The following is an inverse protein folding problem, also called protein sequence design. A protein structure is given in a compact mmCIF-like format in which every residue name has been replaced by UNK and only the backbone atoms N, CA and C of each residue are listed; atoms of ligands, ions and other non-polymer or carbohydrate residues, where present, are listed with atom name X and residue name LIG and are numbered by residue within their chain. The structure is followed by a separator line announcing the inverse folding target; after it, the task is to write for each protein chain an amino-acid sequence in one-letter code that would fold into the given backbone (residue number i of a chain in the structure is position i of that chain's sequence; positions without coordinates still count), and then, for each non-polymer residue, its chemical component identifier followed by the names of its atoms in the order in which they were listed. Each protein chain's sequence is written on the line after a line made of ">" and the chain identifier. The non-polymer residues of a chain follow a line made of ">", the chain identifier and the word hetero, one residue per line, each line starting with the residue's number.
data_IF_906353229829
#
_entry.id   IF_906353229829
#
_cell.length_a   1.000
_cell.length_b   1.000
_cell.length_c   1.000
_cell.angle_alpha   90.00
_cell.angle_beta   90.00
_cell.angle_gamma   90.00
#
_symmetry.space_group_name_H-M   'P 1'
#
loop_
_entity.id
_entity.type
_entity.pdbx_description
1 polymer ?
#
# COMPACT_ATOMS: atom_id res chain seq x y z
N UNK A 1 -11.64 -11.60 26.81
CA UNK A 1 -10.89 -12.31 25.92
C UNK A 1 -10.93 -11.16 24.51
N UNK A 2 -9.76 -10.47 24.05
CA UNK A 2 -9.22 -9.69 23.35
C UNK A 2 -10.11 -10.32 22.24
N UNK A 3 -11.07 -10.05 21.07
CA UNK A 3 -11.65 -10.41 20.27
C UNK A 3 -10.69 -10.73 18.76
N UNK A 4 -10.33 -11.62 18.11
CA UNK A 4 -8.88 -11.82 17.28
C UNK A 4 -9.51 -10.40 15.93
N UNK A 5 -8.65 -10.01 15.72
CA UNK A 5 -8.56 -9.35 14.38
C UNK A 5 -9.12 -10.01 12.94
N UNK A 6 -10.11 -9.52 12.35
CA UNK A 6 -10.36 -10.05 11.26
C UNK A 6 -10.57 -9.24 10.16
N UNK A 7 -9.79 -9.19 9.03
CA UNK A 7 -9.63 -7.82 8.26
C UNK A 7 -10.35 -8.09 7.31
N UNK A 8 -11.09 -7.52 6.48
CA UNK A 8 -11.59 -7.86 5.39
C UNK A 8 -11.29 -6.48 3.90
N UNK A 9 -10.45 -6.88 3.07
CA UNK A 9 -9.29 -5.94 2.19
C UNK A 9 -10.92 -6.07 0.91
N UNK A 10 -10.57 -4.99 0.85
CA UNK A 10 -11.23 -4.12 -0.84
C UNK A 10 -10.22 -3.55 -1.24
N UNK A 11 -9.69 -3.92 -2.89
CA UNK A 11 -9.23 -2.86 -4.05
C UNK A 11 -10.32 -2.37 -4.09
N UNK A 12 -10.81 -0.88 -3.65
CA UNK A 12 -11.31 0.14 -3.65
C UNK A 12 -12.11 0.35 -5.12
N UNK A 13 -10.62 0.17 -5.79
CA UNK A 13 -11.25 0.41 -7.43
C UNK A 13 -12.04 -0.38 -8.22
N UNK A 14 -11.84 -1.75 -7.50
CA UNK A 14 -12.63 -2.60 -8.66
C UNK A 14 -14.18 -3.44 -7.90
N UNK A 15 -13.94 -3.27 -6.19
CA UNK A 15 -15.10 -4.04 -5.49
C UNK A 15 -16.44 -3.52 -5.96
N UNK A 16 -16.69 -2.49 -6.47
CA UNK A 16 -17.74 -2.03 -6.60
C UNK A 16 -18.32 -1.40 -8.24
N UNK A 17 -17.38 -2.05 -9.06
CA UNK A 17 -17.33 -2.01 -10.36
C UNK A 17 -18.29 -3.19 -10.90
N UNK A 18 -19.09 -2.42 -11.26
CA UNK A 18 -20.51 -3.36 -12.04
C UNK A 18 -20.43 -3.45 -13.63
N UNK A 19 -19.13 -2.78 -13.92
CA UNK A 19 -18.54 -3.02 -15.51
C UNK A 19 -17.98 -4.46 -15.67
N UNK A 20 -18.42 -5.41 -16.35
CA UNK A 20 -18.32 -6.97 -16.79
C UNK A 20 -16.94 -7.29 -18.20
N UNK A 21 -16.93 -5.57 -18.31
CA UNK A 21 -15.80 -5.93 -20.13
C UNK A 21 -14.89 -5.41 -19.42
N UNK A 22 -13.67 -5.34 -19.42
CA UNK A 22 -12.06 -4.90 -19.21
C UNK A 22 -11.47 -4.75 -20.75
N UNK A 23 -11.44 -3.19 -21.13
CA UNK A 23 -10.36 -2.86 -22.30
C UNK A 23 -8.83 -2.81 -21.72
N UNK A 24 -8.05 -3.72 -21.95
CA UNK A 24 -6.83 -3.44 -21.88
C UNK A 24 -6.40 -2.00 -22.00
N UNK A 25 -5.48 -1.65 -21.26
CA UNK A 25 -5.00 0.26 -21.18
C UNK A 25 -6.76 1.06 -21.56
N UNK A 26 -7.78 0.39 -21.30
CA UNK A 26 -8.82 1.40 -21.32
C UNK A 26 -9.03 2.74 -20.58
N UNK A 27 -10.14 3.50 -20.59
CA UNK A 27 -10.35 4.47 -20.33
C UNK A 27 -11.02 4.10 -18.96
N UNK A 28 -11.36 5.26 -17.88
CA UNK A 28 -12.21 4.61 -16.98
C UNK A 28 -13.77 4.78 -17.67
N UNK A 29 -13.85 5.13 -18.42
CA UNK A 29 -15.61 5.52 -19.55
C UNK A 29 -15.25 4.18 -19.72
N UNK A 30 -14.36 3.44 -20.10
CA UNK A 30 -14.81 2.05 -20.68
C UNK A 30 -14.59 1.42 -19.50
N UNK A 31 -14.11 1.03 -18.91
CA UNK A 31 -13.11 0.31 -18.08
C UNK A 31 -14.77 0.15 -16.45
N UNK A 32 -15.06 1.38 -16.27
CA UNK A 32 -14.97 1.52 -14.91
C UNK A 32 -14.40 2.19 -13.90
N UNK A 33 -14.73 2.23 -12.83
CA UNK A 33 -14.30 2.44 -11.62
C UNK A 33 -15.25 2.07 -10.35
N UNK A 34 -15.08 1.42 -9.34
CA UNK A 34 -15.65 1.52 -7.51
C UNK A 34 -15.98 3.00 -7.03
N UNK A 35 -16.88 2.65 -6.89
CA UNK A 35 -16.88 4.10 -6.00
C UNK A 35 -17.26 3.74 -4.55
N UNK A 36 -16.82 4.67 -3.57
CA UNK A 36 -16.65 4.71 -2.28
C UNK A 36 -18.30 5.34 -1.59
N UNK A 37 -19.06 5.53 -2.31
CA UNK A 37 -20.81 5.68 -2.02
C UNK A 37 -21.84 4.31 -2.85
N UNK A 38 -20.57 3.53 -3.02
CA UNK A 38 -21.65 2.05 -3.42
C UNK A 38 -20.82 1.13 -2.84
N UNK A 39 -19.93 1.68 -1.59
CA UNK A 39 -20.10 0.40 -0.28
C UNK A 39 -21.07 1.19 0.02
N UNK A 40 -22.11 0.90 0.52
CA UNK A 40 -23.58 0.98 1.33
C UNK A 40 -23.49 0.29 2.75
N UNK A 41 -24.59 1.42 3.51
CA UNK A 41 -24.83 0.13 4.91
C UNK A 41 -25.08 -1.35 4.70
N UNK A 42 -25.60 -2.07 3.76
CA UNK A 42 -26.06 -3.20 3.83
C UNK A 42 -24.77 -3.76 3.27
N UNK A 43 -24.09 -3.35 2.34
CA UNK A 43 -22.22 -3.79 2.06
C UNK A 43 -21.89 -4.35 3.00
N UNK A 44 -21.90 -3.37 4.26
CA UNK A 44 -20.85 -3.03 5.16
C UNK A 44 -21.63 -4.17 6.29
N UNK A 45 -22.79 -4.48 6.38
CA UNK A 45 -23.45 -5.28 7.11
C UNK A 45 -23.29 -6.81 7.02
N UNK A 46 -23.15 -7.07 5.14
CA UNK A 46 -23.18 -8.29 4.51
C UNK A 46 -21.30 -8.70 5.07
N UNK A 47 -20.55 -7.75 4.76
CA UNK A 47 -19.21 -7.71 5.74
C UNK A 47 -18.57 -8.27 6.53
N UNK A 48 -19.45 -7.71 7.23
CA UNK A 48 -19.87 -7.64 9.28
C UNK A 48 -20.49 -9.58 9.71
N UNK A 49 -21.24 -9.56 8.66
CA UNK A 49 -21.83 -10.94 9.16
C UNK A 49 -20.69 -11.72 8.50
N UNK A 50 -20.14 -11.71 8.14
CA UNK A 50 -18.33 -12.92 7.39
C UNK A 50 -17.71 -13.02 9.57
N UNK A 51 -18.14 -12.10 9.83
CA UNK A 51 -17.16 -12.06 11.35
C UNK A 51 -16.11 -10.79 11.12
N UNK A 52 -16.30 -10.17 10.61
CA UNK A 52 -15.18 -8.89 9.94
C UNK A 52 -15.00 -8.28 11.21
N UNK A 53 -14.11 -7.88 11.74
CA UNK A 53 -13.97 -6.16 12.86
C UNK A 53 -13.84 -5.15 12.47
N UNK A 54 -12.77 -5.17 11.02
CA UNK A 54 -11.83 -4.37 10.16
C UNK A 54 -12.14 -4.14 8.55
N UNK A 55 -12.51 -3.13 8.22
CA UNK A 55 -12.40 -3.16 6.89
C UNK A 55 -10.89 -2.50 6.24
N UNK A 56 -10.17 -2.93 5.08
CA UNK A 56 -9.37 -2.32 4.12
C UNK A 56 -9.36 -1.87 3.21
N UNK A 57 -9.42 -0.57 2.87
CA UNK A 57 -9.59 -0.24 1.63
C UNK A 57 -8.42 0.84 1.05
N UNK A 58 -7.80 -0.65 0.14
CA UNK A 58 -6.91 -0.14 -0.67
C UNK A 58 -6.97 0.72 -1.92
N UNK A 59 -5.96 1.40 -2.00
CA UNK A 59 -5.97 3.19 -3.26
C UNK A 59 -7.06 3.83 -2.83
N UNK A 60 -6.89 4.46 -1.35
CA UNK A 60 -7.67 5.69 -1.13
C UNK A 60 -7.37 6.48 -1.36
N UNK A 61 -5.67 7.00 -1.01
CA UNK A 61 -4.90 8.60 -1.14
C UNK A 61 -4.56 8.63 -2.89
N UNK A 62 -4.52 9.83 -2.80
CA UNK A 62 -4.77 10.13 -4.50
C UNK A 62 -3.17 9.62 -5.24
N UNK A 63 -3.19 8.86 -6.32
CA UNK A 63 -1.94 8.62 -7.05
C UNK A 63 -2.00 9.23 -8.00
N UNK A 64 -0.88 8.76 -8.75
CA UNK A 64 -0.68 9.48 -10.43
C UNK A 64 -1.45 8.85 -11.37
N UNK A 65 -2.32 9.54 -12.29
CA UNK A 65 -3.37 8.62 -13.13
C UNK A 65 -3.36 9.34 -14.40
N UNK A 66 -3.28 8.67 -15.47
CA UNK A 66 -3.41 9.15 -16.97
C UNK A 66 -4.88 10.01 -17.32
N UNK A 67 -5.68 9.74 -16.04
CA UNK A 67 -6.75 10.63 -16.15
C UNK A 67 -6.94 11.80 -16.03
N UNK A 68 -7.82 12.49 -16.55
CA UNK A 68 -7.54 14.06 -16.68
C UNK A 68 -8.16 14.76 -15.54
N UNK A 69 -8.26 15.32 -14.84
CA UNK A 69 -8.84 16.31 -13.68
C UNK A 69 -8.92 17.42 -13.65
N UNK A 70 -7.68 18.20 -14.11
CA UNK A 70 -7.49 19.01 -14.07
C UNK A 70 -8.51 20.15 -14.39
N UNK A 71 -9.86 20.10 -14.95
CA UNK A 71 -10.76 21.08 -14.73
C UNK A 71 -11.42 21.25 -12.79
N UNK A 72 -10.84 20.43 -12.25
CA UNK A 72 -11.25 20.40 -10.82
C UNK A 72 -10.31 20.67 -9.76
N UNK A 73 -9.01 21.17 -10.34
CA UNK A 73 -7.79 21.77 -9.94
C UNK A 73 -6.84 21.03 -9.52
N UNK A 74 -6.85 19.37 -9.89
CA UNK A 74 -5.57 18.45 -9.84
C UNK A 74 -4.84 18.60 -11.38
N UNK A 75 -3.51 18.68 -10.87
CA UNK A 75 -2.25 18.71 -11.58
C UNK A 75 -2.54 17.36 -12.41
N UNK A 76 -2.31 17.44 -13.68
CA UNK A 76 -2.14 16.36 -14.55
C UNK A 76 -0.97 15.48 -14.59
N UNK A 77 -0.89 14.25 -14.73
CA UNK A 77 0.52 13.52 -14.93
C UNK A 77 1.59 13.49 -16.28
N UNK A 78 2.06 13.29 -16.16
CA UNK A 78 2.85 13.12 -17.23
C UNK A 78 2.43 11.36 -17.48
N UNK A 79 1.98 10.79 -18.83
CA UNK A 79 1.72 9.66 -18.88
C UNK A 79 3.02 9.10 -19.08
N UNK A 80 3.99 9.13 -19.42
CA UNK A 80 5.18 8.40 -19.31
C UNK A 80 5.76 7.82 -17.99
N UNK A 81 5.50 8.37 -16.76
CA UNK A 81 5.85 8.19 -15.73
C UNK A 81 4.91 7.56 -15.17
N UNK A 82 3.48 7.03 -15.64
CA UNK A 82 2.43 6.36 -15.22
C UNK A 82 2.05 5.08 -15.51
N UNK A 83 2.82 4.13 -14.89
CA UNK A 83 1.94 2.67 -15.52
C UNK A 83 0.68 2.61 -15.42
N UNK A 84 0.50 1.40 -16.42
CA UNK A 84 -1.15 1.42 -16.68
C UNK A 84 -1.58 2.80 -17.22
N UNK A 85 -2.93 2.71 -17.09
CA UNK A 85 -3.76 4.16 -17.20
C UNK A 85 -4.31 4.75 -16.07
N UNK A 86 -4.65 3.77 -15.26
CA UNK A 86 -5.35 4.10 -13.90
C UNK A 86 -4.21 4.61 -13.12
N UNK A 87 -3.32 4.06 -13.01
CA UNK A 87 -1.73 4.08 -12.48
C UNK A 87 -1.71 3.29 -11.22
N UNK A 88 -0.61 3.15 -10.04
CA UNK A 88 -0.41 2.27 -9.79
C UNK A 88 -0.96 2.95 -8.06
N UNK A 89 -1.70 2.40 -7.51
CA UNK A 89 -2.58 3.01 -6.18
C UNK A 89 -1.17 2.95 -5.09
N UNK A 90 0.24 2.86 -5.19
CA UNK A 90 1.09 3.14 -4.17
C UNK A 90 2.64 3.93 -5.22
N UNK A 91 1.84 4.33 -6.30
CA UNK A 91 2.35 5.94 -6.70
C UNK A 91 1.73 7.30 -5.99
N UNK A 92 1.77 7.47 -4.78
CA UNK A 92 1.12 8.55 -4.19
C UNK A 92 1.37 9.97 -4.80
N UNK A 93 0.75 10.95 -4.97
CA UNK A 93 0.67 11.72 -5.84
C UNK A 93 0.41 13.21 -4.94
N UNK A 94 -0.69 12.94 -4.04
CA UNK A 94 -1.35 13.71 -3.16
C UNK A 94 -0.81 12.86 -1.64
N UNK A 95 -0.77 13.00 -0.32
CA UNK A 95 -0.83 12.40 0.76
C UNK A 95 -2.17 12.74 1.45
N UNK A 96 -2.50 14.26 1.08
CA UNK A 96 -4.01 14.75 1.52
C UNK A 96 -5.17 14.78 1.25
N UNK A 97 -5.13 14.15 -0.30
CA UNK A 97 -6.29 14.28 -1.12
C UNK A 97 -7.02 12.05 -1.46
N UNK A 98 -8.08 12.26 -1.64
CA UNK A 98 -8.94 11.21 -2.28
C UNK A 98 -8.05 10.74 -3.90
N UNK A 99 -8.17 9.42 -4.08
CA UNK A 99 -8.70 9.81 -5.69
C UNK A 99 -9.41 9.49 -6.14
N UNK A 100 -9.82 10.67 -7.02
CA UNK A 100 -10.59 10.99 -7.86
C UNK A 100 -11.65 10.43 -8.47
N UNK A 101 -11.00 8.97 -8.72
CA UNK A 101 -11.70 7.70 -9.31
C UNK A 101 -12.56 7.45 -8.98
N UNK A 102 -12.30 6.96 -7.43
CA UNK A 102 -13.21 6.55 -6.41
C UNK A 102 -14.47 7.46 -5.80
N UNK A 103 -14.29 8.79 -6.73
CA UNK A 103 -15.68 9.35 -5.95
C UNK A 103 -16.21 10.00 -6.92
N UNK A 104 -18.16 9.24 -7.00
CA UNK A 104 -19.08 10.09 -7.38
C UNK A 104 -18.82 11.53 -7.84
N UNK A 105 -18.86 12.17 -6.97
CA UNK A 105 -18.44 14.30 -7.48
C UNK A 105 -16.93 14.46 -6.84
N UNK A 106 -16.06 14.17 -7.60
CA UNK A 106 -14.56 14.84 -7.82
C UNK A 106 -14.61 16.20 -6.72
N UNK A 107 -15.23 17.51 -6.57
CA UNK A 107 -15.09 18.27 -5.50
C UNK A 107 -15.37 18.13 -4.45
N UNK A 108 -16.39 16.65 -4.32
CA UNK A 108 -16.76 16.14 -2.83
C UNK A 108 -16.00 14.91 -2.50
N UNK A 109 -14.81 14.32 -3.49
CA UNK A 109 -14.12 13.05 -2.75
C UNK A 109 -13.75 13.20 -1.06
N UNK A 110 -13.33 14.00 -0.38
CA UNK A 110 -13.14 13.87 0.83
C UNK A 110 -13.96 13.53 1.66
N UNK A 111 -15.27 14.46 1.28
CA UNK A 111 -16.74 14.43 1.91
C UNK A 111 -17.05 13.10 1.46
N UNK A 112 -17.04 12.14 0.24
CA UNK A 112 -17.53 10.97 0.30
C UNK A 112 -16.63 9.76 0.78
N UNK A 113 -15.17 10.16 1.94
CA UNK A 113 -14.42 9.10 1.79
C UNK A 113 -14.45 9.35 3.64
N UNK A 114 -15.00 10.52 3.86
CA UNK A 114 -15.67 11.15 5.14
C UNK A 114 -16.68 10.40 5.76
N UNK A 115 -17.68 10.32 4.55
CA UNK A 115 -19.11 9.52 4.86
C UNK A 115 -18.56 7.82 4.83
N UNK A 116 -18.40 7.59 4.47
CA UNK A 116 -17.52 6.19 3.96
C UNK A 116 -17.05 5.32 5.19
N UNK A 117 -16.04 6.27 5.76
CA UNK A 117 -15.69 6.28 7.77
C UNK A 117 -16.47 5.92 8.49
N UNK A 118 -17.66 7.06 8.40
CA UNK A 118 -18.43 7.16 9.38
C UNK A 118 -19.73 5.99 9.36
N UNK A 119 -20.31 5.26 7.80
CA UNK A 119 -20.69 4.52 7.97
C UNK A 119 -20.56 3.12 8.01
N UNK A 120 -18.59 2.86 7.62
CA UNK A 120 -18.10 1.93 8.69
C UNK A 120 -18.23 1.95 9.88
N UNK A 121 -18.05 2.85 10.75
CA UNK A 121 -18.17 2.55 12.01
C UNK A 121 -19.70 2.38 12.50
N UNK A 122 -20.74 3.26 12.12
CA UNK A 122 -22.15 2.80 11.91
C UNK A 122 -22.18 1.24 11.91
N UNK A 123 -21.47 0.50 11.11
CA UNK A 123 -21.87 -0.80 10.98
C UNK A 123 -21.17 -1.74 12.29
N UNK A 124 -20.42 -1.04 12.79
CA UNK A 124 -19.75 -1.66 13.90
C UNK A 124 -18.30 -2.18 13.49
N UNK A 125 -17.61 -1.99 12.20
CA UNK A 125 -16.71 -2.03 11.71
C UNK A 125 -15.59 -0.59 11.80
N UNK A 126 -14.28 -1.36 11.47
CA UNK A 126 -12.94 -0.24 11.97
C UNK A 126 -12.36 -0.24 10.30
N UNK A 127 -11.80 1.13 9.86
CA UNK A 127 -11.07 1.57 9.04
C UNK A 127 -9.56 1.11 8.74
N UNK A 128 -8.75 0.48 8.43
CA UNK A 128 -7.96 0.88 7.77
C UNK A 128 -7.54 1.08 6.27
N UNK A 129 -6.55 2.05 6.27
CA UNK A 129 -5.94 2.67 4.64
C UNK A 129 -4.82 2.43 4.49
N UNK A 130 -4.01 2.21 3.65
CA UNK A 130 -2.90 2.34 2.90
C UNK A 130 -2.05 3.61 3.39
N UNK A 131 -0.30 3.39 4.13
CA UNK A 131 0.07 4.46 4.25
C UNK A 131 1.20 3.74 3.66
N UNK A 132 2.05 4.58 2.23
CA UNK A 132 3.12 4.58 1.42
C UNK A 132 4.41 5.07 2.20
N UNK A 133 4.89 4.56 3.08
CA UNK A 133 6.54 5.67 3.58
C UNK A 133 8.06 5.50 2.63
N UNK A 134 7.75 4.81 1.70
CA UNK A 134 9.11 4.50 1.13
C UNK A 134 9.17 5.59 0.29
N UNK A 135 7.94 5.47 -1.12
CA UNK A 135 8.20 6.39 -2.17
C UNK A 135 7.21 7.24 -2.54
N UNK A 136 6.72 8.00 -3.37
CA UNK A 136 5.90 8.98 -3.77
C UNK A 136 5.95 8.94 -5.39
N UNK A 137 4.91 9.09 -6.24
CA UNK A 137 4.67 9.62 -7.25
C UNK A 137 6.35 10.61 -8.15
N UNK A 138 6.26 10.16 -8.99
CA UNK A 138 7.94 11.29 -9.28
C UNK A 138 7.54 12.36 -9.42
N UNK A 139 6.22 12.77 -9.84
CA UNK A 139 5.67 14.20 -10.06
C UNK A 139 4.87 14.41 -8.83
N UNK A 140 5.30 14.09 -7.37
CA UNK A 140 4.82 14.19 -6.10
C UNK A 140 4.03 15.67 -6.42
N UNK A 141 2.85 16.12 -5.91
CA UNK A 141 2.31 17.10 -5.62
C UNK A 141 1.23 17.19 -4.93
N UNK A 142 0.98 18.25 -3.57
CA UNK A 142 -0.22 18.10 -3.50
C UNK A 142 -1.24 19.23 -3.91
N UNK A 143 -2.43 19.30 -4.44
CA UNK A 143 -2.98 20.32 -4.48
C UNK A 143 -3.90 20.15 -3.13
N UNK A 144 -4.11 19.41 -2.36
CA UNK A 144 -4.82 19.59 -1.09
C UNK A 144 -4.37 19.85 0.17
N UNK A 145 -2.88 19.86 0.05
CA UNK A 145 -2.26 20.24 1.79
C UNK A 145 -2.62 20.96 2.55
N UNK A 146 -2.67 20.97 4.07
CA UNK A 146 -3.22 21.97 4.84
C UNK A 146 -2.46 23.08 4.85
N UNK A 147 -2.72 24.31 5.04
CA UNK A 147 -2.21 25.33 4.93
C UNK A 147 -0.44 25.33 5.45
N UNK A 148 0.35 25.75 4.98
CA UNK A 148 1.45 26.25 5.52
C UNK A 148 2.15 24.24 5.81
N UNK A 149 1.60 23.75 5.06
CA UNK A 149 2.38 22.28 4.91
C UNK A 149 3.14 22.26 3.69
N UNK A 150 4.57 22.55 3.61
CA UNK A 150 5.55 22.46 2.20
C UNK A 150 5.38 21.03 1.37
N UNK A 151 4.96 20.99 0.43
CA UNK A 151 5.49 19.40 -0.50
C UNK A 151 6.91 19.01 -0.07
N UNK A 152 7.04 17.83 -0.54
CA UNK A 152 8.42 16.91 -0.72
C UNK A 152 8.78 17.94 -1.87
N UNK A 153 10.35 17.53 -1.57
CA UNK A 153 11.44 18.22 -2.14
C UNK A 153 11.59 20.01 -2.12
N UNK A 154 10.30 20.89 -1.16
CA UNK A 154 10.50 22.70 -1.46
C UNK A 154 12.07 22.88 -1.03
N UNK A 155 12.53 22.04 -0.08
CA UNK A 155 13.55 23.06 0.42
C UNK A 155 14.87 21.96 0.10
N UNK A 156 14.97 20.91 -1.13
CA UNK A 156 16.09 20.25 -1.07
C UNK A 156 17.40 20.94 -1.94
N UNK A 157 18.14 20.42 -1.43
CA UNK A 157 19.97 20.86 -2.34
C UNK A 157 19.86 19.70 -3.23
N UNK A 158 19.30 19.93 -4.42
CA UNK A 158 19.59 18.73 -5.56
C UNK A 158 20.79 18.92 -6.22
N UNK A 159 21.89 19.59 -6.16
CA UNK A 159 23.78 19.44 -6.08
C UNK A 159 23.97 18.31 -5.47
N UNK A 160 23.15 17.66 -4.48
CA UNK A 160 24.08 16.59 -3.91
C UNK A 160 23.11 15.51 -3.81
N UNK A 161 24.09 14.17 -4.10
CA UNK A 161 23.21 12.83 -3.59
C UNK A 161 22.48 12.75 -2.70
N UNK A 162 23.16 12.90 -1.21
CA UNK A 162 22.34 13.06 -0.50
C UNK A 162 22.80 14.43 0.78
N UNK A 163 21.58 14.78 1.27
CA UNK A 163 22.14 15.52 2.43
C UNK A 163 20.88 15.30 3.63
N UNK A 164 21.13 15.28 4.85
CA UNK A 164 20.20 14.57 5.68
C UNK A 164 18.83 15.29 5.60
N UNK A 165 18.65 16.56 5.14
CA UNK A 165 17.18 17.13 5.56
C UNK A 165 16.65 17.25 4.04
N UNK A 166 17.22 16.54 3.04
CA UNK A 166 16.62 16.23 1.51
C UNK A 166 15.38 15.64 1.80
N UNK A 167 14.26 15.39 1.16
CA UNK A 167 13.38 14.52 1.13
C UNK A 167 13.50 13.70 0.56
N UNK A 168 14.60 13.52 -1.21
CA UNK A 168 14.82 12.58 -2.04
C UNK A 168 15.90 12.26 -2.48
N UNK A 169 16.31 11.22 -2.86
CA UNK A 169 18.16 11.07 -3.32
C UNK A 169 18.30 11.88 -4.68
N UNK A 170 19.22 12.54 -5.31
CA UNK A 170 19.40 13.17 -6.09
C UNK A 170 20.43 12.39 -6.91
N UNK A 171 20.47 12.62 -8.49
CA UNK A 171 21.77 12.02 -9.12
C UNK A 171 21.74 12.87 -9.63
N UNK A 172 22.73 13.90 -9.40
CA UNK A 172 23.58 15.10 -9.76
C UNK A 172 24.36 15.14 -11.35
N UNK A 173 24.05 16.33 -11.72
CA UNK A 173 24.28 15.95 -13.33
C UNK A 173 23.76 15.48 -14.42
N UNK A 174 22.85 14.51 -13.35
CA UNK A 174 22.19 13.46 -14.53
C UNK A 174 21.03 13.33 -14.90
N UNK A 175 20.53 13.60 -16.40
CA UNK A 175 19.22 13.22 -16.65
C UNK A 175 18.57 11.98 -16.35
N UNK A 176 16.99 11.80 -15.93
CA UNK A 176 16.42 11.08 -16.69
C UNK A 176 16.37 10.25 -17.26
N UNK A 177 16.28 9.57 -17.36
CA UNK A 177 16.61 8.36 -18.76
C UNK A 177 16.03 7.11 -18.59
N UNK A 178 14.77 6.59 -17.90
CA UNK A 178 14.46 5.31 -18.33
C UNK A 178 14.86 4.44 -19.36
N UNK A 179 15.72 3.03 -19.12
CA UNK A 179 15.77 2.18 -20.33
C UNK A 179 14.48 1.33 -20.74
N UNK A 180 13.56 2.10 -21.25
CA UNK A 180 12.44 1.30 -21.15
C UNK A 180 11.38 2.05 -22.11
N UNK A 181 10.93 1.16 -22.98
CA UNK A 181 10.09 1.61 -24.64
C UNK A 181 8.78 2.35 -24.42
N UNK A 182 9.10 3.81 -23.86
CA UNK A 182 7.47 4.44 -23.49
C UNK A 182 6.33 5.07 -24.62
N UNK A 183 6.81 3.85 -25.70
CA UNK A 183 6.04 4.19 -27.07
C UNK A 183 6.12 5.68 -28.04
N UNK A 184 5.25 5.54 -28.97
CA UNK A 184 5.84 6.89 -29.85
C UNK A 184 4.75 7.63 -29.75
N UNK A 185 4.96 8.89 -29.97
CA UNK A 185 4.30 10.64 -29.53
C UNK A 185 3.88 10.64 -28.24
N UNK A 186 4.74 10.52 -27.39
CA UNK A 186 4.34 10.98 -25.94
C UNK A 186 5.36 12.26 -25.88
N UNK A 187 4.73 13.52 -25.00
CA UNK A 187 5.56 14.20 -24.63
C UNK A 187 6.73 13.67 -23.70
N UNK A 188 8.08 13.80 -24.03
CA UNK A 188 8.99 13.62 -23.11
C UNK A 188 9.21 14.28 -21.65
N UNK A 189 8.97 13.37 -21.11
CA UNK A 189 9.09 13.58 -19.25
C UNK A 189 10.38 14.14 -19.32
N UNK A 190 10.86 15.30 -18.72
CA UNK A 190 11.77 16.03 -18.09
C UNK A 190 12.03 15.99 -16.59
N UNK A 191 13.22 15.27 -16.15
CA UNK A 191 13.78 15.44 -15.18
C UNK A 191 15.20 15.95 -14.96
N UNK A 192 15.51 16.65 -14.14
CA UNK A 192 17.04 17.31 -14.03
C UNK A 192 17.31 17.80 -12.78
N UNK A 193 17.81 17.55 -11.69
CA UNK A 193 18.83 16.71 -11.80
C UNK A 193 17.75 15.13 -11.79
N UNK A 194 18.41 13.69 -12.32
CA UNK A 194 17.04 12.79 -11.82
C UNK A 194 17.13 12.50 -10.49
N UNK A 195 16.03 11.53 -10.01
CA UNK A 195 15.82 11.13 -8.21
C UNK A 195 15.88 9.88 -8.41
N UNK A 196 16.52 9.08 -7.31
CA UNK A 196 16.50 7.53 -7.21
C UNK A 196 14.81 7.00 -7.37
N UNK A 197 14.83 6.25 -7.95
CA UNK A 197 13.22 5.19 -7.58
C UNK A 197 13.05 4.22 -6.49
N UNK A 198 11.56 4.25 -6.65
CA UNK A 198 11.53 3.69 -5.26
C UNK A 198 11.86 2.58 -4.41
N UNK A 199 12.14 1.35 -5.77
CA UNK A 199 13.22 0.42 -5.27
C UNK A 199 14.52 0.53 -5.43
N UNK A 200 15.20 1.54 -4.52
CA UNK A 200 16.49 1.59 -3.67
C UNK A 200 17.28 1.67 -5.67
N UNK A 201 16.70 2.24 -6.39
CA UNK A 201 17.66 2.15 -7.86
C UNK A 201 18.57 3.74 -7.93
N UNK A 202 19.51 3.60 -7.51
CA UNK A 202 19.76 4.91 -7.19
C UNK A 202 21.18 5.50 -8.50
N UNK A 203 20.24 5.27 -9.38
CA UNK A 203 20.35 5.85 -11.10
C UNK A 203 19.81 6.31 -12.03
N UNK A 204 19.96 7.02 -12.93
CA UNK A 204 19.44 7.61 -13.94
C UNK A 204 18.56 7.16 -14.99
N UNK A 205 18.62 5.64 -14.49
CA UNK A 205 18.82 4.68 -15.99
C UNK A 205 17.55 3.23 -15.35
N UNK A 206 16.76 3.97 -14.85
CA UNK A 206 16.16 2.53 -14.45
C UNK A 206 15.18 1.97 -15.68
N UNK A 207 15.11 0.57 -15.39
CA UNK A 207 14.79 -0.34 -15.91
C UNK A 207 13.18 -0.75 -16.03
N UNK A 208 12.30 -1.84 -16.91
CA UNK A 208 10.56 -1.66 -16.90
C UNK A 208 10.77 -2.46 -15.24
N UNK A 209 11.56 -3.35 -14.96
CA UNK A 209 10.98 -3.76 -13.28
C UNK A 209 11.30 -2.93 -12.39
N UNK A 210 12.28 -1.83 -12.88
CA UNK A 210 12.23 -0.74 -11.63
C UNK A 210 10.99 0.06 -11.81
N UNK A 211 11.09 0.65 -10.42
CA UNK A 211 9.99 1.54 -10.24
C UNK A 211 9.78 2.45 -11.00
N UNK A 212 10.27 2.85 -11.77
CA UNK A 212 10.58 4.21 -12.64
C UNK A 212 9.04 5.38 -12.40
N UNK A 213 8.38 5.14 -11.99
CA UNK A 213 6.97 5.79 -12.06
C UNK A 213 6.96 6.46 -10.10
N UNK A 214 8.22 5.75 -9.53
CA UNK A 214 8.43 6.47 -8.53
C UNK A 214 9.62 7.29 -7.53
N UNK A 215 9.42 7.59 -6.57
CA UNK A 215 10.89 8.12 -6.37
C UNK A 215 10.91 8.13 -4.49
N UNK A 216 12.07 7.36 -4.88
CA UNK A 216 12.96 7.21 -3.11
C UNK A 216 12.68 8.14 -2.51
N UNK A 217 11.95 8.24 -1.07
CA UNK A 217 12.19 8.81 -0.11
C UNK A 217 13.31 8.83 1.08
N UNK A 218 13.95 10.27 1.12
CA UNK A 218 15.00 9.94 2.30
C UNK A 218 15.10 10.04 3.35
N UNK A 219 15.03 9.03 4.56
CA UNK A 219 14.57 9.32 6.23
C UNK A 219 16.22 9.45 6.47
N UNK A 220 16.80 10.43 6.13
CA UNK A 220 18.41 10.31 6.86
C UNK A 220 19.14 9.34 6.97
N UNK A 221 19.56 8.39 5.65
CA UNK A 221 20.11 7.16 5.51
C UNK A 221 21.24 7.31 4.31
N UNK A 222 22.42 7.77 4.45
CA UNK A 222 23.37 7.94 3.26
C UNK A 222 23.70 6.35 3.13
N UNK A 223 23.41 5.96 1.51
CA UNK A 223 23.10 4.95 1.05
C UNK A 223 24.82 5.04 0.16
N UNK A 224 25.63 6.10 0.26
CA UNK A 224 26.91 6.18 -0.31
C UNK A 224 27.82 5.71 0.68
N UNK A 225 27.64 5.67 2.11
CA UNK A 225 28.26 5.23 2.84
C UNK A 225 27.58 4.71 4.20
N UNK A 226 26.34 4.33 3.96
CA UNK A 226 26.02 3.46 4.84
C UNK A 226 25.45 4.74 6.59
N UNK A 227 26.14 5.52 6.65
CA UNK A 227 25.35 6.30 7.75
C UNK A 227 24.33 6.70 7.64
N UNK A 228 23.90 7.26 9.18
CA UNK A 228 22.78 7.46 9.65
C UNK A 228 22.41 8.46 10.34
N UNK A 229 21.49 9.57 10.02
CA UNK A 229 21.73 11.49 10.23
C UNK A 229 20.39 11.35 10.61
N UNK A 230 19.83 10.87 12.02
CA UNK A 230 18.42 11.32 12.59
C UNK A 230 18.46 12.33 13.92
N UNK A 231 19.86 12.82 13.58
CA UNK A 231 19.87 14.53 14.83
C UNK A 231 20.31 15.54 14.03
N UNK A 232 19.78 16.42 13.58
CA UNK A 232 18.36 16.81 14.01
C UNK A 232 17.43 15.64 12.97
N UNK A 233 16.24 16.04 13.55
CA UNK A 233 14.69 15.05 13.10
C UNK A 233 14.83 15.46 12.10
N UNK A 234 14.71 14.44 10.22
CA UNK A 234 14.60 14.67 9.14
C UNK A 234 13.45 15.08 8.74
N UNK A 235 13.44 16.01 7.50
CA UNK A 235 12.04 16.74 7.05
C UNK A 235 11.17 15.91 6.55
N UNK A 236 11.60 14.94 6.59
CA UNK A 236 11.01 13.66 6.20
C UNK A 236 9.85 12.72 6.95
N UNK A 237 10.68 12.71 8.04
CA UNK A 237 9.78 12.41 9.35
C UNK A 237 8.78 13.25 9.71
N UNK A 238 9.05 14.34 9.53
CA UNK A 238 7.96 15.48 10.13
C UNK A 238 6.91 15.78 9.58
N UNK A 239 7.22 15.37 7.87
CA UNK A 239 6.62 15.61 6.68
C UNK A 239 5.08 14.05 7.05
N UNK A 240 6.29 12.75 7.21
CA UNK A 240 5.31 11.58 7.21
C UNK A 240 4.73 11.73 8.51
N UNK A 241 5.24 12.36 9.63
CA UNK A 241 4.10 11.73 10.75
C UNK A 241 2.85 12.65 10.81
N UNK A 242 3.18 14.12 10.15
CA UNK A 242 1.94 14.78 9.76
C UNK A 242 0.62 13.98 8.95
N UNK A 243 0.97 13.97 7.80
CA UNK A 243 0.32 12.50 7.46
C UNK A 243 -0.08 11.33 7.61
N UNK A 244 0.35 10.87 8.74
CA UNK A 244 -0.29 9.85 9.50
C UNK A 244 -1.36 10.26 10.91
N UNK A 245 -1.25 11.67 11.18
CA UNK A 245 -1.76 12.50 11.99
C UNK A 245 -3.06 13.20 11.37
N UNK A 246 -2.93 13.70 10.14
CA UNK A 246 -4.63 13.88 9.91
C UNK A 246 -5.30 12.80 8.99
N UNK A 247 -4.70 11.64 8.41
CA UNK A 247 -5.28 10.55 8.78
C UNK A 247 -6.15 10.20 9.37
N UNK A 248 -5.23 9.98 10.93
CA UNK A 248 -5.98 9.29 11.78
C UNK A 248 -7.18 10.28 12.51
N UNK A 249 -6.53 11.36 12.14
CA UNK A 249 -7.93 12.76 12.40
C UNK A 249 -9.11 12.42 11.82
N UNK A 250 -9.00 11.96 10.52
CA UNK A 250 -10.19 11.53 9.31
C UNK A 250 -10.47 10.37 10.22
N UNK A 251 -10.60 9.74 11.79
CA UNK A 251 -11.46 8.48 11.81
C UNK A 251 -10.84 7.52 11.56
N UNK A 252 -9.71 7.48 10.30
CA UNK A 252 -8.37 6.39 10.35
C UNK A 252 -8.38 5.34 11.69
N UNK A 253 -8.68 4.18 11.94
CA UNK A 253 -8.41 3.06 12.60
C UNK A 253 -7.02 2.54 12.79
N UNK A 254 -6.56 2.25 11.64
CA UNK A 254 -5.10 1.59 11.14
C UNK A 254 -4.52 1.71 9.84
N UNK A 255 -3.40 1.49 9.68
CA UNK A 255 -2.72 1.64 8.72
C UNK A 255 -1.80 0.82 8.53
N UNK A 256 -2.18 -0.08 6.85
CA UNK A 256 -1.20 -0.89 6.33
C UNK A 256 0.10 0.29 5.78
N UNK A 257 1.15 -0.41 6.56
CA UNK A 257 2.61 0.13 5.80
C UNK A 257 3.35 -0.42 4.84
N UNK A 258 3.49 -0.03 3.13
CA UNK A 258 3.33 -0.41 2.25
C UNK A 258 5.30 -0.44 2.36
N UNK A 259 6.00 -2.15 2.03
CA UNK A 259 7.20 -2.12 2.11
C UNK A 259 7.92 -1.15 3.59
N UNK A 260 7.39 -1.49 4.90
CA UNK A 260 7.60 -1.34 5.98
C UNK A 260 9.30 -1.05 6.23
N UNK A 261 10.31 -2.51 5.89
CA UNK A 261 11.37 -2.90 6.34
C UNK A 261 12.08 -1.95 5.29
N UNK A 262 11.84 -1.29 4.26
CA UNK A 262 12.57 -0.46 3.10
C UNK A 262 12.93 1.10 3.75
N UNK A 263 12.01 1.37 5.04
CA UNK A 263 12.32 2.19 6.13
C UNK A 263 12.85 2.15 7.12
N UNK A 264 13.75 2.96 7.76
CA UNK A 264 14.56 2.62 8.71
C UNK A 264 13.25 2.62 10.12
N UNK A 265 13.69 1.75 11.29
CA UNK A 265 12.98 1.18 12.58
C UNK A 265 13.07 2.13 13.10
N UNK A 266 14.32 3.17 13.25
CA UNK A 266 14.24 4.12 13.99
C UNK A 266 12.91 5.31 13.53
N UNK A 267 12.35 5.30 12.33
CA UNK A 267 11.52 6.09 12.22
C UNK A 267 10.13 5.78 12.65
N UNK A 268 9.43 4.13 12.44
CA UNK A 268 8.50 3.68 13.12
C UNK A 268 8.91 3.75 14.73
N UNK A 269 9.76 3.43 15.21
CA UNK A 269 9.80 3.51 17.32
C UNK A 269 9.28 5.31 17.55
N UNK A 270 9.90 6.13 16.46
CA UNK A 270 9.54 7.58 16.73
C UNK A 270 7.95 7.88 16.60
N UNK A 271 7.82 7.77 15.22
CA UNK A 271 6.42 8.22 14.55
C UNK A 271 5.12 7.65 15.32
N UNK A 272 5.56 6.06 15.52
CA UNK A 272 4.45 5.15 15.75
C UNK A 272 3.84 5.80 17.42
N UNK A 273 4.85 5.90 18.41
CA UNK A 273 5.08 6.41 19.24
C UNK A 273 4.16 7.78 19.13
N UNK A 274 4.76 8.57 18.62
CA UNK A 274 3.89 9.97 18.56
C UNK A 274 2.57 10.12 18.03
N UNK A 275 2.22 8.96 17.20
CA UNK A 275 1.12 9.11 16.53
C UNK A 275 -0.27 8.50 17.76
N UNK A 276 0.14 7.26 18.48
CA UNK A 276 -0.35 6.96 19.69
C UNK A 276 -0.41 7.40 20.81
N UNK A 277 0.74 8.64 21.10
CA UNK A 277 -0.02 9.42 22.14
C UNK A 277 -1.41 10.43 22.09
N UNK A 278 -1.32 10.82 20.65
CA UNK A 278 -2.83 11.49 20.40
C UNK A 278 -4.10 10.19 20.50
N UNK A 279 -3.73 9.17 19.25
CA UNK A 279 -4.70 8.55 19.05
C UNK A 279 -4.20 6.95 19.32
N UNK A 280 -4.52 6.45 20.13
CA UNK A 280 -4.34 4.94 21.30
C UNK A 280 -4.64 3.86 20.70
N UNK A 281 -5.74 4.07 20.07
CA UNK A 281 -6.11 3.01 19.31
C UNK A 281 -5.93 2.55 17.64
N UNK A 282 -5.44 3.29 17.33
CA UNK A 282 -4.75 3.35 16.54
C UNK A 282 -3.63 2.17 16.19
N UNK A 283 -3.96 1.03 15.04
CA UNK A 283 -2.85 -0.11 14.72
C UNK A 283 -2.66 0.70 13.58
N UNK A 284 -0.87 -0.28 13.64
CA UNK A 284 0.18 0.01 12.31
C UNK A 284 0.00 -1.73 12.18
N UNK A 285 -0.09 -1.84 10.77
CA UNK A 285 0.34 -3.49 9.97
C UNK A 285 1.58 -2.88 9.05
N UNK A 286 2.52 -4.00 9.28
CA UNK A 286 3.63 -3.67 8.60
C UNK A 286 3.40 -4.84 7.32
N UNK A 287 3.82 -4.03 6.00
CA UNK A 287 4.53 -5.25 5.08
C UNK A 287 5.53 -5.40 4.89
N UNK A 288 6.37 -6.54 5.27
CA UNK A 288 7.43 -7.20 5.63
C UNK A 288 8.18 -8.37 4.97
N UNK A 289 8.97 -8.37 4.42
CA UNK A 289 9.36 -9.85 3.87
C UNK A 289 10.97 -10.74 4.61
N UNK A 290 11.33 -10.11 5.22
CA UNK A 290 12.53 -10.65 6.31
C UNK A 290 12.01 -10.92 7.42
N UNK A 291 12.13 -12.35 7.40
CA UNK A 291 11.64 -13.00 8.83
C UNK A 291 12.98 -12.43 10.09
N UNK A 292 13.99 -11.99 10.00
CA UNK A 292 14.98 -11.97 10.59
C UNK A 292 14.99 -10.49 11.51
N UNK A 293 14.17 -9.65 11.04
CA UNK A 293 13.78 -8.49 11.61
C UNK A 293 12.10 -8.21 11.83
N UNK A 294 11.83 -9.23 12.06
CA UNK A 294 10.27 -9.17 12.16
C UNK A 294 10.27 -8.90 13.92
N UNK A 295 10.64 -9.24 14.91
CA UNK A 295 10.83 -8.80 16.17
C UNK A 295 11.57 -7.87 16.65
N UNK A 296 12.31 -7.10 15.75
CA UNK A 296 12.62 -5.70 16.06
C UNK A 296 11.94 -4.58 15.23
N UNK A 297 10.91 -4.75 14.30
CA UNK A 297 9.04 -3.83 13.81
C UNK A 297 8.66 -4.03 14.80
N UNK A 298 8.35 -5.26 15.36
CA UNK A 298 7.25 -5.06 17.06
C UNK A 298 8.00 -4.53 18.22
N UNK A 299 9.09 -4.94 18.47
CA UNK A 299 9.26 -4.53 20.15
C UNK A 299 9.68 -3.29 20.01
N UNK A 300 10.80 -2.61 18.98
CA UNK A 300 11.44 -1.30 18.96
C UNK A 300 10.24 -0.64 18.08
N UNK A 301 10.32 -1.15 16.83
CA UNK A 301 9.02 -0.21 15.51
C UNK A 301 7.94 0.02 16.56
N UNK A 302 7.17 -0.57 17.52
CA UNK A 302 6.01 -0.58 18.03
C UNK A 302 4.99 -0.91 17.16
N UNK A 303 5.58 -1.88 16.12
CA UNK A 303 4.02 -2.47 15.05
C UNK A 303 3.18 -3.40 16.32
N UNK A 304 1.89 -3.17 15.62
CA UNK A 304 0.94 -3.95 16.22
C UNK A 304 1.29 -5.07 15.44
N UNK A 305 1.07 -4.94 14.50
CA UNK A 305 0.88 -6.40 13.42
C UNK A 305 2.10 -6.60 12.25
N UNK A 306 2.24 -7.93 11.15
CA UNK A 306 3.05 -8.09 10.49
C UNK A 306 2.73 -8.74 9.57
N UNK A 307 2.74 -8.46 8.30
CA UNK A 307 2.27 -10.26 7.38
C UNK A 307 3.05 -10.66 7.83
N UNK A 308 2.18 -11.93 7.91
CA UNK A 308 3.40 -13.40 7.59
C UNK A 308 3.19 -14.04 6.19
N UNK A 309 3.67 -13.48 5.44
CA UNK A 309 3.80 -13.74 3.65
C UNK A 309 5.03 -14.80 3.79
N UNK A 310 6.18 -14.71 4.48
CA UNK A 310 7.29 -15.15 3.90
C UNK A 310 7.84 -16.36 4.65
N UNK A 311 7.06 -16.73 5.51
CA UNK A 311 6.93 -17.51 6.49
C UNK A 311 5.89 -18.59 6.04
N UNK A 312 4.46 -18.16 6.61
CA UNK A 312 3.58 -19.05 6.86
C UNK A 312 2.86 -19.29 5.27
N UNK A 313 2.02 -17.79 4.91
CA UNK A 313 1.76 -17.83 3.70
C UNK A 313 2.51 -18.72 2.18
N UNK A 314 3.86 -18.30 1.93
CA UNK A 314 4.81 -19.07 0.70
C UNK A 314 4.85 -20.66 0.88
N UNK A 315 4.49 -21.08 2.15
CA UNK A 315 4.36 -22.17 2.79
C UNK A 315 3.26 -23.10 2.66
N UNK A 316 2.28 -22.25 3.04
CA UNK A 316 1.27 -23.04 2.38
C UNK A 316 0.84 -23.29 1.23
N UNK A 317 0.99 -22.53 0.47
CA UNK A 317 0.95 -22.11 -1.07
C UNK A 317 1.93 -23.37 -1.67
N UNK A 318 3.17 -23.33 -1.17
CA UNK A 318 4.11 -24.46 -1.67
C UNK A 318 3.53 -26.15 -1.18
N UNK A 319 2.74 -26.09 -0.38
CA UNK A 319 1.87 -27.40 0.32
C UNK A 319 0.99 -27.65 -0.22
N UNK A 320 0.22 -26.73 -1.17
CA UNK A 320 -1.18 -26.59 -1.81
C UNK A 320 -0.63 -27.34 -2.98
N UNK A 321 0.16 -26.57 -3.50
CA UNK A 321 0.96 -26.38 -5.02
C UNK A 321 1.19 -28.33 -5.06
N UNK A 322 2.02 -29.33 -4.28
CA UNK A 322 2.46 -30.34 -4.04
C UNK A 322 3.79 -30.40 -3.82
N UNK A 323 4.45 -29.11 -4.09
CA UNK A 323 5.84 -28.68 -4.08
C UNK A 323 6.60 -28.70 -2.42
N UNK A 324 6.07 -28.90 -0.96
CA UNK A 324 6.49 -28.49 -0.16
C UNK A 324 5.74 -30.06 1.25
N UNK A 325 6.17 -30.15 2.11
CA UNK A 325 5.53 -31.18 2.55
C UNK A 325 5.06 -30.56 3.63
N UNK A 326 3.97 -31.07 4.35
CA UNK A 326 3.18 -29.98 5.56
C UNK A 326 3.39 -30.10 6.63
N UNK A 327 4.72 -31.09 7.21
CA UNK A 327 5.23 -31.48 8.24
C UNK A 327 6.21 -29.77 8.24
N UNK A 328 6.29 -29.15 7.41
CA UNK A 328 7.07 -27.92 7.40
C UNK A 328 6.06 -26.87 7.78
N UNK A 329 4.79 -27.18 8.58
CA UNK A 329 4.09 -26.40 8.91
C UNK A 329 4.85 -25.59 10.38
N UNK A 330 5.25 -26.80 11.00
CA UNK A 330 5.95 -27.15 12.38
C UNK A 330 7.05 -26.08 12.31
N UNK A 331 7.68 -25.96 11.35
CA UNK A 331 9.11 -24.86 11.15
C UNK A 331 8.54 -23.21 11.04
N UNK A 332 6.98 -23.17 10.22
CA UNK A 332 6.49 -21.76 10.23
C UNK A 332 5.99 -21.16 11.69
N UNK A 333 5.36 -22.61 12.47
CA UNK A 333 4.79 -21.98 14.03
C UNK A 333 6.17 -21.23 15.21
N UNK A 334 6.97 -22.56 14.81
CA UNK A 334 8.79 -22.05 15.33
C UNK A 334 9.35 -20.83 15.28
N UNK A 335 9.33 -20.60 14.21
CA UNK A 335 9.69 -19.23 13.36
C UNK A 335 9.14 -18.39 14.50
N UNK A 336 7.94 -17.99 14.67
CA UNK A 336 7.22 -16.92 14.58
C UNK A 336 6.76 -17.29 16.65
N UNK A 337 7.71 -18.26 17.18
CA UNK A 337 7.14 -18.04 18.38
C UNK A 337 7.82 -16.93 19.47
N UNK A 338 6.65 -16.96 20.18
CA UNK A 338 6.52 -15.65 21.03
C UNK A 338 6.35 -14.26 20.62
N UNK A 339 6.04 -14.53 19.28
CA UNK A 339 5.43 -12.88 18.40
C UNK A 339 3.62 -13.34 17.65
N UNK A 340 3.88 -14.72 17.64
CA UNK A 340 2.90 -15.07 16.82
C UNK A 340 1.39 -14.44 16.87
N UNK A 341 1.20 -14.12 18.36
CA UNK A 341 -0.21 -12.95 18.13
C UNK A 341 -0.02 -11.63 17.42
N UNK A 342 1.16 -10.93 16.69
CA UNK A 342 1.34 -10.22 15.91
C UNK A 342 1.64 -10.31 14.82
N UNK A 343 0.95 -11.82 14.67
CA UNK A 343 1.67 -12.14 13.10
C UNK A 343 -0.11 -12.41 12.23
N UNK A 344 -0.27 -11.03 11.21
CA UNK A 344 -1.31 -11.02 10.31
C UNK A 344 -0.99 -12.36 9.15
N UNK A 345 -1.93 -13.60 9.40
CA UNK A 345 -2.12 -14.07 8.54
C UNK A 345 -3.58 -14.12 7.43
N UNK A 346 -2.41 -14.61 6.00
CA UNK A 346 -3.72 -14.19 4.85
C UNK A 346 -3.15 -15.28 3.73
N UNK A 347 -4.11 -15.18 3.03
CA UNK A 347 -4.16 -16.44 1.56
C UNK A 347 -3.94 -15.60 0.64
N UNK A 348 -4.76 -14.58 0.73
CA UNK A 348 -5.25 -13.54 -0.53
C UNK A 348 -4.99 -12.42 -0.04
N UNK A 349 -4.14 -11.26 -1.11
CA UNK A 349 -4.48 -10.10 -0.89
C UNK A 349 -4.50 -9.53 -2.48
N UNK A 350 -4.44 -8.03 -2.70
CA UNK A 350 -4.30 -7.57 -4.13
C UNK A 350 -3.06 -7.77 -4.99
N UNK A 351 -1.68 -8.08 -4.12
CA UNK A 351 -0.51 -8.86 -4.53
C UNK A 351 -0.08 -10.12 -5.16
N UNK A 352 -1.07 -10.90 -4.78
CA UNK A 352 -1.37 -12.20 -4.79
C UNK A 352 -2.40 -12.95 -5.44
N UNK A 353 -2.11 -14.50 -6.19
CA UNK A 353 -2.98 -15.23 -6.25
C UNK A 353 -4.10 -15.82 -6.00
N UNK A 354 -5.03 -15.72 -6.65
CA UNK A 354 -5.85 -16.05 -5.87
C UNK A 354 -5.99 -17.66 -5.29
N UNK A 355 -6.68 -17.70 -3.43
CA UNK A 355 -6.53 -19.46 -3.78
C UNK A 355 -7.45 -20.40 -4.34
N UNK A 356 -8.70 -19.79 -5.21
CA UNK A 356 -9.27 -20.89 -5.94
C UNK A 356 -8.55 -21.02 -7.16
N UNK A 357 -7.35 -20.25 -7.74
CA UNK A 357 -6.80 -20.00 -9.08
C UNK A 357 -6.04 -21.29 -9.67
N UNK A 358 -5.76 -22.04 -10.37
CA UNK A 358 -4.90 -22.88 -10.55
C UNK A 358 -2.80 -22.58 -9.73
N UNK A 359 -2.60 -21.07 -9.42
CA UNK A 359 -1.85 -21.06 -9.31
C UNK A 359 -1.67 -21.08 -7.83
N UNK A 360 -2.58 -21.64 -6.98
CA UNK A 360 -2.97 -21.64 -5.55
C UNK A 360 -3.21 -23.54 -5.43
N UNK A 361 -4.98 -23.43 -5.13
CA UNK A 361 -4.94 -24.39 -5.02
C UNK A 361 -6.09 -25.45 -6.38
N UNK A 362 -6.25 -24.29 -7.42
CA UNK A 362 -7.28 -24.71 -8.31
C UNK A 362 -8.55 -25.05 -8.01
N UNK A 363 -9.33 -24.82 -7.20
CA UNK A 363 -10.53 -24.79 -6.21
C UNK A 363 -10.40 -23.98 -4.86
N UNK A 364 -11.40 -23.49 -4.71
CA UNK A 364 -11.71 -22.93 -3.61
C UNK A 364 -11.93 -24.50 -2.49
N UNK A 365 -12.30 -25.06 -2.65
CA UNK A 365 -13.30 -26.58 -1.78
C UNK A 365 -11.75 -27.51 -1.32
N UNK A 366 -10.74 -26.85 -2.20
CA UNK A 366 -9.50 -27.61 -2.26
C UNK A 366 -8.12 -27.29 -0.93
N UNK A 367 -8.82 -25.86 -1.07
CA UNK A 367 -7.89 -24.74 -0.43
C UNK A 367 -8.53 -24.32 1.36
N UNK A 368 -9.41 -25.07 1.53
CA UNK A 368 -10.25 -25.14 2.86
C UNK A 368 -9.00 -25.43 3.97
N UNK A 369 -7.86 -26.61 3.27
CA UNK A 369 -6.78 -27.09 4.73
C UNK A 369 -6.20 -25.81 4.94
N UNK A 370 -5.74 -25.35 3.76
CA UNK A 370 -4.90 -23.81 4.17
C UNK A 370 -5.58 -23.11 4.85
N UNK A 371 -7.02 -22.90 4.65
CA UNK A 371 -7.59 -21.66 5.11
C UNK A 371 -7.46 -21.51 6.82
N UNK A 372 -8.09 -23.08 7.19
CA UNK A 372 -8.18 -23.47 8.75
C UNK A 372 -7.01 -23.18 9.37
N UNK A 373 -5.74 -23.77 8.44
CA UNK A 373 -3.71 -23.48 9.23
C UNK A 373 -4.12 -22.01 9.21
N UNK A 374 -4.16 -21.20 7.93
CA UNK A 374 -3.65 -19.51 8.40
C UNK A 374 -4.89 -19.20 9.68
N UNK A 375 -6.15 -19.19 9.02
CA UNK A 375 -7.40 -18.73 10.51
C UNK A 375 -7.00 -19.06 12.03
N UNK A 376 -6.37 -20.51 12.16
CA UNK A 376 -6.20 -21.00 13.27
C UNK A 376 -5.40 -21.52 14.58
N UNK A 377 -3.44 -21.33 13.75
CA UNK A 377 -2.39 -21.41 13.77
C UNK A 377 -2.20 -20.58 15.17
N UNK A 378 -2.92 -19.54 15.07
CA UNK A 378 -1.94 -18.85 16.05
C UNK A 378 -3.86 -17.77 16.60
N UNK A 379 -3.37 -16.81 17.41
CA UNK A 379 -4.49 -15.93 18.19
C UNK A 379 -3.99 -14.75 17.19
N UNK A 380 -2.93 -14.35 16.62
CA UNK A 380 -3.07 -12.98 15.68
C UNK A 380 -3.97 -13.24 14.90
N UNK A 381 -4.09 -12.11 13.81
CA UNK A 381 -5.10 -11.20 12.98
C UNK A 381 -5.19 -12.27 11.81
N UNK A 382 -6.53 -12.19 10.95
CA UNK A 382 -6.46 -12.85 10.34
C UNK A 382 -6.72 -11.90 9.09
N UNK A 383 -6.73 -12.06 8.01
CA UNK A 383 -7.22 -11.14 6.30
C UNK A 383 -7.86 -12.28 5.64
N UNK A 384 -9.05 -11.34 4.96
CA UNK A 384 -9.83 -12.15 3.73
C UNK A 384 -9.53 -10.92 2.62
N UNK A 385 -9.62 -11.50 1.97
CA UNK A 385 -9.59 -10.47 0.12
C UNK A 385 -10.60 -10.82 -0.15
N UNK A 386 -11.47 -9.47 -0.77
CA UNK A 386 -12.80 -9.41 -1.38
C UNK A 386 -13.08 -10.31 -2.37
N UNK A 387 -13.69 -11.13 -1.99
CA UNK A 387 -14.31 -12.48 -3.26
C UNK A 387 -13.86 -13.72 -3.15
N UNK A 388 -13.24 -13.85 -2.20
CA UNK A 388 -12.12 -15.11 -1.28
C UNK A 388 -13.40 -15.77 -0.88
N UNK A 389 -14.35 -15.53 -0.16
CA UNK A 389 -15.64 -15.78 0.39
C UNK A 389 -16.64 -16.88 -0.20
N UNK A 390 -16.29 -16.25 -1.52
CA UNK A 390 -17.07 -16.54 -3.32
C UNK A 390 -16.30 -17.72 -3.81
N UNK A 391 -14.75 -17.94 -3.85
CA UNK A 391 -14.06 -18.57 -4.31
C UNK A 391 -13.99 -17.87 -5.69
N UNK A 392 -13.54 -16.36 -6.05
CA UNK A 392 -13.62 -15.88 -7.24
C UNK A 392 -11.76 -16.81 -7.45
N UNK A 393 -11.69 -16.41 -8.64
CA UNK A 393 -10.42 -17.78 -9.43
C UNK A 393 -9.86 -16.21 -10.11
N UNK A 394 -10.17 -14.99 -10.72
CA UNK A 394 -9.49 -14.01 -11.35
C UNK A 394 -7.98 -14.71 -11.64
N UNK A 395 -7.71 -15.98 -12.36
CA UNK A 395 -6.98 -16.23 -13.06
C UNK A 395 -5.78 -15.83 -14.16
N UNK A 396 -4.66 -15.26 -13.90
CA UNK A 396 -3.74 -14.48 -15.04
C UNK A 396 -4.73 -13.23 -14.93
N UNK A 397 -5.01 -12.53 -13.76
CA UNK A 397 -5.91 -11.12 -13.87
C UNK A 397 -5.71 -10.45 -13.02
N UNK A 398 -4.90 -11.52 -12.02
CA UNK A 398 -4.29 -10.43 -10.62
C UNK A 398 -3.11 -11.34 -10.10
N UNK A 399 -2.71 -10.67 -9.34
CA UNK A 399 -1.44 -10.76 -8.78
C UNK A 399 -0.25 -10.33 -9.55
N UNK A 400 0.94 -10.54 -9.14
CA UNK A 400 2.44 -10.61 -9.85
C UNK A 400 1.91 -11.29 -11.06
N UNK A 401 1.48 -12.21 -11.37
CA UNK A 401 1.55 -12.88 -12.96
C UNK A 401 0.77 -12.02 -13.70
N UNK A 402 -0.40 -11.00 -13.34
CA UNK A 402 -1.34 -10.48 -14.16
C UNK A 402 -0.16 -9.01 -14.73
N UNK A 403 -0.90 -9.16 -16.35
CA UNK A 403 -0.07 -8.08 -16.98
C UNK A 403 -0.89 -7.27 -17.39
N UNK A 404 -2.08 -7.18 -16.89
CA UNK A 404 -2.73 -5.89 -16.99
C UNK A 404 -2.94 -4.78 -16.30
N UNK A 405 -2.17 -3.83 -16.73
CA UNK A 405 -1.92 -2.69 -16.12
C UNK A 405 -2.95 -2.12 -15.91
#
# INVERSE_FOLDING_TARGET
>A
MNDKLIIYQILTRLFTNGNKYCVPNGTIEQNGCGKMNDITSHVLESIRSLGTTHVWYTGIIEHATKTDYSRFGIRPDNPYIVKGRAGSPYAIKDYYDIDPDLAVSVPDRMKEFEALVDRTHKAGLKVIIDFVPNHVARQYHSDAAPAGVKDFSADDDTTKFFSPNNNFYYIPQQKFAPSIDLGEGKSAYVEFPAKASGNDCFNAFPGQYDWYETVKLNYGVDYGDGSRHFSPTPDTWLKMLNILRFWAGKGVDGFRCDMAHMVPVEFWEWAIKAVKEKYPDVKFIAELYDVSIYRDYIYRGGFDYLYDKVNLYDRLRGIMCSNVSAAQITQCWQTVDGIGNHMLNFLENHDEQRIASREFAGNAQLAIPALVVSATLSTGPMMVYAGQELGEKAEDAEGFSGFDG
#
